data_IF_679239778680
#
_entry.id   IF_679239778680
#
_cell.length_a   1.000
_cell.length_b   1.000
_cell.length_c   1.000
_cell.angle_alpha   90.00
_cell.angle_beta   90.00
_cell.angle_gamma   90.00
#
_symmetry.space_group_name_H-M   'P 1'
#
loop_
_entity.id
_entity.type
_entity.pdbx_description
1 polymer ?
#
# COMPACT_ATOMS: atom_id res chain seq x y z
N UNK A 1 35.09 -1.48 9.80
CA UNK A 1 34.37 -2.37 10.11
C UNK A 1 33.55 -2.76 10.37
N UNK A 2 33.16 -2.06 11.88
CA UNK A 2 31.47 -1.77 12.63
C UNK A 2 30.13 -1.88 11.65
N UNK A 3 30.80 -0.44 10.63
CA UNK A 3 29.45 -0.43 9.66
C UNK A 3 29.12 -1.23 8.30
N UNK A 4 30.21 -1.91 7.80
CA UNK A 4 29.98 -3.18 7.38
C UNK A 4 29.30 -4.57 7.77
N UNK A 5 29.63 -4.78 9.25
CA UNK A 5 28.85 -5.59 10.41
C UNK A 5 27.54 -5.33 10.64
N UNK A 6 27.45 -3.70 10.32
CA UNK A 6 25.54 -3.32 10.60
C UNK A 6 24.64 -3.72 10.00
N UNK A 7 25.57 -3.85 8.11
CA UNK A 7 24.91 -3.63 7.28
C UNK A 7 24.45 -4.97 6.48
N UNK A 8 25.55 -5.72 7.00
CA UNK A 8 25.64 -7.47 7.24
C UNK A 8 24.41 -8.13 7.97
N UNK A 9 24.39 -7.55 9.43
CA UNK A 9 23.28 -8.29 10.12
C UNK A 9 21.85 -7.47 10.02
N UNK A 10 21.78 -6.08 8.92
CA UNK A 10 20.65 -5.90 8.85
C UNK A 10 20.17 -6.01 7.83
N UNK A 11 20.79 -6.65 6.54
CA UNK A 11 20.94 -7.22 5.42
C UNK A 11 20.04 -8.77 5.51
N UNK A 12 20.37 -9.42 6.20
CA UNK A 12 20.08 -10.61 6.74
C UNK A 12 18.81 -10.26 7.18
N UNK A 13 18.15 -9.32 8.00
CA UNK A 13 16.74 -9.08 8.45
C UNK A 13 15.64 -8.51 7.76
N UNK A 14 16.47 -7.24 6.35
CA UNK A 14 15.76 -6.95 5.45
C UNK A 14 14.95 -8.17 4.51
N UNK A 15 15.77 -9.29 4.25
CA UNK A 15 16.33 -10.41 3.93
C UNK A 15 14.79 -11.65 4.22
N UNK A 16 14.64 -11.35 5.83
CA UNK A 16 13.89 -12.37 6.60
C UNK A 16 12.23 -11.41 6.91
N UNK A 17 12.00 -10.15 6.50
CA UNK A 17 10.97 -9.65 6.45
C UNK A 17 10.25 -9.75 5.21
N UNK A 18 10.41 -10.51 4.32
CA UNK A 18 10.17 -10.99 3.10
C UNK A 18 8.82 -11.91 2.69
N UNK A 19 7.81 -11.63 3.81
CA UNK A 19 6.41 -12.20 3.31
C UNK A 19 5.50 -11.52 4.36
N UNK A 20 4.47 -11.10 3.88
CA UNK A 20 3.10 -10.62 4.56
C UNK A 20 2.78 -8.93 5.09
N UNK A 21 3.06 -8.25 3.94
CA UNK A 21 2.65 -6.46 4.74
C UNK A 21 1.82 -6.95 5.76
N UNK A 22 0.44 -7.52 5.54
CA UNK A 22 -0.60 -7.23 6.53
C UNK A 22 -0.69 -8.71 6.68
N UNK A 23 -0.03 -9.95 6.95
CA UNK A 23 -0.42 -10.98 7.93
C UNK A 23 0.49 -10.10 9.59
N UNK A 24 0.93 -9.01 9.79
CA UNK A 24 1.32 -7.82 10.59
C UNK A 24 0.30 -6.80 10.50
N UNK A 25 -0.54 -6.67 10.23
CA UNK A 25 -2.25 -6.27 11.18
C UNK A 25 -1.66 -6.73 12.61
N UNK A 26 -1.29 -6.58 13.54
CA UNK A 26 -1.54 -6.97 14.84
C UNK A 26 -3.01 -6.78 15.71
N UNK A 27 -3.00 -7.39 16.19
CA UNK A 27 -4.54 -7.30 17.32
C UNK A 27 -4.77 -5.78 16.78
N UNK A 28 -3.86 -4.51 17.09
CA UNK A 28 -4.73 -3.04 17.06
C UNK A 28 -5.00 -2.87 15.79
N UNK A 29 -4.49 -3.21 14.90
CA UNK A 29 -5.43 -2.87 13.15
C UNK A 29 -6.56 -3.84 13.45
N UNK A 30 -6.39 -4.74 13.56
CA UNK A 30 -7.63 -5.87 13.59
C UNK A 30 -9.29 -5.24 13.79
N UNK A 31 -8.89 -4.60 15.16
CA UNK A 31 -9.97 -3.87 16.06
C UNK A 31 -10.43 -2.45 15.50
N UNK A 32 -9.59 -2.13 14.78
CA UNK A 32 -10.70 -0.96 13.91
C UNK A 32 -10.92 -1.54 12.58
N UNK A 33 -10.74 -2.63 11.97
CA UNK A 33 -10.99 -3.14 11.04
C UNK A 33 -12.79 -4.00 11.59
N UNK A 34 -12.87 -4.37 12.57
CA UNK A 34 -13.89 -5.13 13.03
C UNK A 34 -14.95 -4.45 13.27
N UNK A 35 -15.00 -2.78 13.06
CA UNK A 35 -16.43 -2.13 12.80
C UNK A 35 -16.37 -1.72 11.34
N UNK A 36 -15.61 -2.13 10.57
CA UNK A 36 -15.78 -1.96 8.90
C UNK A 36 -17.10 -2.81 7.83
N UNK A 37 -17.38 -1.62 6.73
CA UNK A 37 -18.14 -2.50 6.20
C UNK A 37 -17.85 -3.23 4.85
N UNK A 38 -16.46 -2.86 4.31
CA UNK A 38 -15.78 -2.91 3.59
C UNK A 38 -14.67 -2.31 2.94
N UNK A 39 -13.73 -3.14 2.45
CA UNK A 39 -12.23 -2.61 2.15
C UNK A 39 -12.03 -2.58 0.55
N UNK A 40 -11.43 -1.14 -0.12
CA UNK A 40 -10.86 -0.60 -0.93
C UNK A 40 -9.26 -1.26 -0.84
N UNK A 41 -8.56 -1.79 -1.41
CA UNK A 41 -7.82 -2.72 -1.02
C UNK A 41 -6.20 -2.09 -2.34
N UNK A 42 -5.75 -1.18 -2.31
CA UNK A 42 -5.07 -1.16 -3.56
C UNK A 42 -3.47 -1.11 -3.02
N UNK A 43 -2.76 -1.91 -4.18
CA UNK A 43 -1.53 -2.71 -3.76
C UNK A 43 -1.72 -3.87 -3.17
N UNK A 44 -2.46 -4.67 -4.00
CA UNK A 44 -3.07 -6.39 -3.33
C UNK A 44 -2.25 -7.61 -3.68
N UNK A 45 -1.17 -7.05 -5.01
CA UNK A 45 -0.30 -8.32 -4.90
C UNK A 45 -0.90 -9.48 -5.54
N UNK A 46 -0.94 -10.68 -4.76
CA UNK A 46 -1.19 -12.03 -4.59
C UNK A 46 -2.60 -12.39 -3.71
N UNK A 47 -3.13 -11.29 -3.25
CA UNK A 47 -4.65 -11.13 -2.38
C UNK A 47 -3.92 -11.86 -0.97
N UNK A 48 -2.59 -11.61 -0.42
CA UNK A 48 -2.36 -12.62 1.06
C UNK A 48 -3.42 -12.41 2.00
N UNK A 49 -4.16 -11.41 2.18
CA UNK A 49 -4.92 -10.95 2.93
C UNK A 49 -6.87 -11.60 3.17
N UNK A 50 -6.88 -12.05 1.59
CA UNK A 50 -8.29 -12.55 1.39
C UNK A 50 -9.12 -13.20 2.47
N UNK A 51 -8.28 -14.55 2.38
CA UNK A 51 -9.22 -15.00 3.88
C UNK A 51 -9.24 -15.00 5.12
N UNK A 52 -8.68 -13.71 5.60
CA UNK A 52 -8.92 -12.93 6.35
C UNK A 52 -10.00 -12.10 6.39
N UNK A 53 -10.54 -11.20 5.10
CA UNK A 53 -11.75 -10.44 4.92
C UNK A 53 -12.65 -11.13 4.54
N UNK A 54 -12.41 -12.26 4.35
CA UNK A 54 -13.39 -13.09 3.76
C UNK A 54 -13.63 -14.12 5.28
N UNK A 55 -12.73 -14.27 6.50
CA UNK A 55 -13.33 -14.61 7.98
C UNK A 55 -14.38 -13.31 8.64
N UNK A 56 -14.56 -11.98 7.84
CA UNK A 56 -14.78 -11.24 8.87
C UNK A 56 -16.02 -10.42 7.52
N UNK A 57 -16.17 -11.29 6.83
CA UNK A 57 -17.49 -11.38 5.54
C UNK A 57 -17.24 -10.35 4.79
N UNK A 58 -16.38 -9.34 4.85
CA UNK A 58 -16.18 -7.69 4.27
C UNK A 58 -16.15 -7.95 2.41
N UNK A 59 -17.35 -6.92 1.82
CA UNK A 59 -17.10 -6.51 0.43
C UNK A 59 -15.45 -6.39 0.46
N UNK A 60 -14.35 -6.76 -0.77
CA UNK A 60 -13.86 -6.09 -0.87
C UNK A 60 -13.44 -6.31 -2.56
N UNK A 61 -12.90 -5.03 -2.75
CA UNK A 61 -12.36 -4.73 -3.60
C UNK A 61 -10.87 -4.60 -3.65
N UNK A 62 -10.27 -5.79 -4.40
CA UNK A 62 -8.89 -5.87 -4.62
C UNK A 62 -8.34 -5.11 -6.30
N UNK A 63 -6.96 -4.15 -6.02
CA UNK A 63 -6.38 -3.27 -7.08
C UNK A 63 -5.25 -3.49 -7.15
N UNK A 64 -4.48 -4.07 -7.90
CA UNK A 64 -3.09 -5.12 -8.33
C UNK A 64 -2.99 -4.28 -9.52
N UNK A 65 -1.31 -3.69 -9.74
CA UNK A 65 -1.35 -2.74 -11.30
C UNK A 65 -0.35 -4.43 -11.72
N UNK A 66 0.55 -4.94 -11.27
CA UNK A 66 1.26 -5.52 -12.04
C UNK A 66 0.39 -6.82 -12.52
N UNK A 67 0.15 -6.86 -13.68
CA UNK A 67 -0.37 -8.14 -14.47
C UNK A 67 -0.33 -9.51 -13.92
N UNK A 68 0.86 -9.97 -13.83
CA UNK A 68 1.09 -11.31 -13.38
C UNK A 68 0.81 -11.21 -11.72
N UNK A 69 0.98 -11.05 -10.84
CA UNK A 69 0.38 -10.71 -9.66
C UNK A 69 -1.56 -10.57 -9.72
N UNK A 70 -2.23 -10.17 -10.35
CA UNK A 70 -3.48 -9.63 -11.12
C UNK A 70 -3.72 -10.73 -11.52
N UNK A 71 -3.42 -11.73 -12.21
CA UNK A 71 -3.90 -13.27 -12.58
C UNK A 71 -4.05 -13.96 -11.34
N UNK A 72 -2.69 -14.15 -10.37
CA UNK A 72 -2.67 -15.12 -9.03
C UNK A 72 -3.73 -14.51 -8.15
N UNK A 73 -3.86 -12.99 -7.67
CA UNK A 73 -4.57 -13.04 -6.88
C UNK A 73 -6.01 -13.09 -7.61
N UNK A 74 -6.17 -12.77 -8.66
CA UNK A 74 -7.89 -13.47 -9.53
C UNK A 74 -8.03 -14.62 -9.37
N UNK A 75 -7.09 -15.73 -9.21
CA UNK A 75 -7.20 -17.01 -9.12
C UNK A 75 -7.42 -17.28 -7.62
N UNK A 76 -6.61 -16.97 -6.60
CA UNK A 76 -6.76 -17.16 -5.26
C UNK A 76 -7.95 -16.18 -4.39
N UNK A 77 -8.67 -15.52 -4.63
CA UNK A 77 -9.52 -15.20 -4.63
C UNK A 77 -11.38 -16.11 -5.30
N UNK A 78 -11.27 -16.40 -5.78
CA UNK A 78 -12.19 -16.91 -6.60
C UNK A 78 -13.30 -17.65 -5.64
N UNK A 79 -12.62 -18.06 -4.50
CA UNK A 79 -13.47 -19.02 -3.22
C UNK A 79 -14.65 -18.24 -2.83
N UNK A 80 -14.38 -16.91 -2.84
CA UNK A 80 -14.86 -15.59 -1.90
C UNK A 80 -15.61 -14.88 -2.63
N UNK A 81 -16.87 -14.70 -2.63
CA UNK A 81 -18.56 -14.22 -3.50
C UNK A 81 -18.36 -12.97 -3.10
N UNK A 82 -17.66 -11.99 -2.36
CA UNK A 82 -17.75 -10.91 -2.02
C UNK A 82 -16.17 -9.74 -1.96
N UNK A 83 -15.52 -10.89 -2.36
CA UNK A 83 -14.26 -10.19 -3.12
C UNK A 83 -13.86 -10.13 -4.71
N UNK A 84 -13.61 -9.33 -5.24
CA UNK A 84 -13.10 -8.86 -6.96
C UNK A 84 -12.18 -8.10 -7.14
N UNK A 85 -11.32 -8.42 -7.77
CA UNK A 85 -10.09 -8.02 -8.29
C UNK A 85 -10.01 -7.12 -9.78
N UNK A 86 -9.63 -6.44 -9.84
CA UNK A 86 -9.11 -5.14 -10.49
C UNK A 86 -7.84 -4.87 -11.13
N UNK A 87 -7.29 -4.88 -12.11
CA UNK A 87 -5.85 -5.05 -12.75
C UNK A 87 -5.85 -3.60 -13.05
N UNK A 88 -5.51 -2.73 -12.00
CA UNK A 88 -4.79 -0.97 -12.49
C UNK A 88 -3.84 -0.72 -12.07
N UNK A 89 -2.82 0.23 -12.63
CA UNK A 89 -1.66 1.24 -11.95
C UNK A 89 -2.96 2.39 -11.13
N UNK A 90 -2.90 2.55 -9.81
CA UNK A 90 -3.55 3.89 -9.61
C UNK A 90 -2.34 4.99 -8.82
N UNK A 91 -3.60 6.17 -9.81
CA UNK A 91 -2.43 7.63 -9.73
C UNK A 91 -3.08 8.71 -9.49
N UNK A 92 -2.50 9.99 -9.57
CA UNK A 92 -2.86 11.21 -9.14
C UNK A 92 -3.88 11.80 -10.47
N UNK A 93 -3.79 11.20 -11.53
CA UNK A 93 -3.92 11.47 -13.18
C UNK A 93 -3.95 10.38 -13.70
N UNK A 94 -5.51 10.27 -14.40
CA UNK A 94 -5.32 9.09 -15.48
C UNK A 94 -5.01 9.48 -16.80
N UNK A 95 -4.50 7.85 -17.51
CA UNK A 95 -4.33 8.07 -18.72
C UNK A 95 -2.58 8.50 -19.27
N UNK A 96 -2.25 8.42 -17.92
CA UNK A 96 -0.76 8.56 -17.99
C UNK A 96 0.35 7.50 -18.45
N UNK A 97 1.23 7.01 -19.43
CA UNK A 97 2.14 6.31 -19.18
C UNK A 97 3.53 6.57 -18.42
N UNK A 98 3.38 5.38 -17.32
CA UNK A 98 4.56 5.48 -16.40
C UNK A 98 5.21 3.88 -16.21
N UNK A 99 6.91 4.13 -16.20
CA UNK A 99 7.36 3.19 -16.12
C UNK A 99 7.26 2.67 -14.59
N UNK A 100 6.78 1.48 -14.74
CA UNK A 100 6.67 0.40 -13.08
C UNK A 100 7.79 -0.60 -13.22
N UNK A 101 8.33 -0.89 -11.85
CA UNK A 101 9.75 -1.29 -11.95
C UNK A 101 9.47 -2.28 -10.85
N UNK A 102 9.82 -3.48 -11.26
CA UNK A 102 9.64 -4.64 -10.41
C UNK A 102 10.64 -5.34 -10.88
N UNK A 103 10.87 -6.14 -9.11
CA UNK A 103 12.20 -6.77 -8.81
C UNK A 103 11.50 -8.53 -8.79
N UNK A 104 10.47 -9.09 -8.81
CA UNK A 104 9.75 -10.38 -8.52
C UNK A 104 9.22 -9.98 -6.67
N UNK A 105 9.58 -9.26 -5.91
CA UNK A 105 9.43 -9.34 -4.58
C UNK A 105 8.22 -7.62 -4.31
N UNK A 106 9.23 -6.84 -4.89
CA UNK A 106 8.89 -5.41 -4.67
C UNK A 106 8.34 -4.87 -6.18
N UNK A 107 7.11 -4.01 -6.34
CA UNK A 107 7.01 -2.72 -7.71
C UNK A 107 6.68 -1.57 -6.87
N UNK A 108 6.97 -0.62 -7.75
CA UNK A 108 6.82 0.65 -7.38
C UNK A 108 6.99 1.62 -8.50
N UNK A 109 6.33 2.55 -8.87
CA UNK A 109 6.35 3.84 -10.16
C UNK A 109 7.61 4.60 -9.67
N UNK A 110 8.73 4.55 -8.83
CA UNK A 110 9.63 5.40 -8.18
C UNK A 110 11.14 4.11 -8.66
N UNK A 111 11.84 5.08 -8.05
CA UNK A 111 13.51 4.26 -8.46
C UNK A 111 13.93 4.04 -6.84
N UNK A 112 14.28 3.08 -6.67
CA UNK A 112 15.05 3.28 -4.99
C UNK A 112 16.33 4.15 -4.69
N UNK A 113 16.30 4.59 -4.14
CA UNK A 113 16.81 5.91 -3.14
C UNK A 113 18.35 5.21 -3.06
N UNK A 114 18.62 6.12 -3.35
CA UNK A 114 20.12 5.77 -2.83
C UNK A 114 20.44 5.74 -1.56
N UNK A 115 19.39 5.58 -0.24
CA UNK A 115 19.56 5.43 0.43
C UNK A 115 19.64 3.64 0.64
N UNK A 116 18.21 3.34 -0.35
CA UNK A 116 18.30 1.89 -0.38
C UNK A 116 18.93 1.05 -1.29
N UNK A 117 19.88 1.78 -2.03
CA UNK A 117 20.58 1.18 -2.73
C UNK A 117 22.36 0.33 -1.77
N UNK A 118 22.59 1.76 -0.81
CA UNK A 118 23.39 1.04 0.38
C UNK A 118 22.55 -0.51 1.22
N UNK A 119 21.54 -0.25 1.07
CA UNK A 119 21.53 -1.73 1.65
C UNK A 119 21.42 -2.79 0.77
N UNK A 120 21.53 -2.49 -0.78
CA UNK A 120 21.87 -3.80 -1.84
C UNK A 120 20.10 -3.99 -2.25
N UNK A 121 19.46 -3.05 -2.50
CA UNK A 121 18.74 -3.13 -3.56
C UNK A 121 19.22 -1.98 -4.85
N UNK A 122 19.10 -2.47 -6.04
CA UNK A 122 19.76 -2.27 -7.32
C UNK A 122 18.25 -1.81 -8.17
N UNK A 123 18.32 -0.77 -9.16
CA UNK A 123 17.49 0.03 -10.05
C UNK A 123 17.46 -0.85 -11.29
N UNK A 124 18.78 -1.89 -11.24
CA UNK A 124 18.26 -2.46 -12.55
C UNK A 124 16.95 -3.62 -12.26
N UNK A 125 15.79 -3.09 -12.10
CA UNK A 125 14.60 -3.95 -12.52
C UNK A 125 14.24 -4.09 -13.64
N UNK A 126 13.04 -4.98 -13.75
CA UNK A 126 12.25 -4.82 -15.06
C UNK A 126 11.33 -4.15 -14.84
N UNK A 127 11.36 -3.39 -16.27
CA UNK A 127 10.02 -2.33 -16.14
C UNK A 127 9.42 -2.53 -17.17
N UNK A 128 7.64 -2.23 -16.51
CA UNK A 128 7.01 -2.55 -17.59
C UNK A 128 6.07 -1.05 -17.80
N UNK A 129 5.57 -0.72 -18.94
CA UNK A 129 4.71 0.47 -19.07
C UNK A 129 3.59 0.55 -18.45
N UNK A 130 2.58 0.78 -18.18
CA UNK A 130 1.11 0.92 -17.91
C UNK A 130 0.49 2.34 -17.96
N UNK A 131 -0.36 2.00 -17.63
CA UNK A 131 -1.27 3.24 -18.12
C UNK A 131 -2.25 3.41 -17.02
N UNK A 132 -2.26 4.49 -16.22
CA UNK A 132 -2.78 4.48 -15.12
C UNK A 132 -4.01 5.20 -15.16
N UNK A 133 -5.16 4.83 -13.60
CA UNK A 133 -6.17 5.21 -13.77
C UNK A 133 -6.45 5.93 -12.28
N UNK A 134 -7.33 7.04 -12.48
CA UNK A 134 -7.75 7.64 -10.48
C UNK A 134 -8.95 6.65 -10.03
N UNK A 135 -8.53 6.33 -8.70
CA UNK A 135 -9.34 5.76 -8.20
C UNK A 135 -10.85 6.17 -8.27
N UNK A 136 -11.34 7.34 -8.38
CA UNK A 136 -12.35 7.57 -8.62
C UNK A 136 -12.81 7.49 -9.93
N UNK A 137 -12.32 6.99 -10.99
CA UNK A 137 -12.48 6.31 -12.30
C UNK A 137 -12.89 5.18 -11.63
N UNK A 138 -12.17 4.17 -11.17
CA UNK A 138 -12.82 2.73 -11.06
C UNK A 138 -13.74 2.88 -10.26
N UNK A 139 -13.88 3.15 -8.98
CA UNK A 139 -15.25 3.68 -8.28
C UNK A 139 -16.25 3.85 -9.20
N UNK A 140 -16.63 4.43 -10.23
CA UNK A 140 -18.06 4.69 -10.70
C UNK A 140 -18.60 3.56 -10.95
N UNK A 141 -17.91 2.59 -11.09
CA UNK A 141 -18.82 0.89 -11.63
C UNK A 141 -19.03 0.30 -10.28
N UNK A 142 -18.42 1.07 -9.04
CA UNK A 142 -18.89 0.00 -8.29
C UNK A 142 -19.71 0.66 -7.06
N UNK A 143 -20.40 -0.08 -6.39
CA UNK A 143 -21.36 -0.02 -5.08
C UNK A 143 -20.85 0.88 -3.96
N UNK A 144 -20.49 2.02 -4.13
CA UNK A 144 -19.09 2.60 -3.24
C UNK A 144 -19.68 2.59 -1.64
N UNK A 145 -20.95 2.25 -1.55
CA UNK A 145 -21.83 1.97 -0.34
C UNK A 145 -21.53 0.58 0.71
N UNK A 146 -20.65 0.08 -0.29
CA UNK A 146 -20.09 -1.20 0.00
C UNK A 146 -18.82 -1.11 0.62
N UNK A 147 -18.35 0.28 0.89
CA UNK A 147 -17.14 0.12 1.08
C UNK A 147 -16.50 1.49 1.90
N UNK A 148 -15.57 1.25 3.01
CA UNK A 148 -15.71 2.49 4.51
C UNK A 148 -14.45 2.17 4.83
N UNK A 149 -13.03 1.79 4.20
CA UNK A 149 -11.82 1.55 4.40
C UNK A 149 -11.26 1.44 3.44
N UNK A 150 -9.88 2.85 3.14
CA UNK A 150 -8.84 2.20 1.85
C UNK A 150 -7.56 1.98 2.34
N UNK A 151 -7.28 1.02 1.82
CA UNK A 151 -6.02 -0.07 2.35
C UNK A 151 -4.91 0.30 1.34
N UNK A 152 -3.52 0.53 1.35
CA UNK A 152 -3.15 1.53 0.90
C UNK A 152 -1.53 0.57 0.76
N UNK A 153 -0.69 -0.31 0.11
CA UNK A 153 0.50 -0.57 -0.03
C UNK A 153 0.97 -0.63 -1.37
N UNK A 154 1.58 0.72 -1.71
CA UNK A 154 1.80 1.06 -2.89
C UNK A 154 3.43 1.72 -2.99
N UNK A 155 4.29 0.75 -1.82
CA UNK A 155 5.73 1.40 -2.26
C UNK A 155 6.06 2.46 -2.55
N UNK A 156 4.93 3.59 -1.93
CA UNK A 156 5.87 5.18 -1.83
C UNK A 156 4.87 6.11 -2.79
N UNK A 157 3.80 5.49 -3.32
CA UNK A 157 2.81 6.11 -4.15
C UNK A 157 1.91 6.30 -3.47
N UNK A 158 1.37 6.49 -1.96
CA UNK A 158 0.59 6.62 -1.34
C UNK A 158 -0.06 8.10 -1.55
N UNK A 159 0.16 9.19 -1.60
CA UNK A 159 -0.18 10.22 -1.85
C UNK A 159 -0.51 10.40 -3.15
N UNK A 160 -0.06 9.51 -4.54
CA UNK A 160 -0.88 9.43 -6.14
C UNK A 160 -2.02 9.35 -5.63
N UNK A 161 -2.17 7.98 -5.20
CA UNK A 161 -3.49 7.37 -4.99
C UNK A 161 -4.73 8.20 -3.95
N UNK A 162 -3.89 8.74 -3.43
CA UNK A 162 -4.89 9.57 -2.01
C UNK A 162 -5.22 10.80 -3.04
N UNK A 163 -4.73 10.68 -4.11
CA UNK A 163 -4.91 12.53 -4.84
C UNK A 163 -5.96 11.92 -6.29
N UNK A 164 -5.83 10.77 -6.36
CA UNK A 164 -6.42 10.19 -7.23
C UNK A 164 -7.77 9.67 -6.79
N UNK A 165 -7.93 9.91 -5.25
CA UNK A 165 -9.81 9.15 -4.37
C UNK A 165 -10.02 10.62 -3.99
N UNK A 166 -10.12 11.61 -4.52
CA UNK A 166 -11.06 12.58 -4.08
C UNK A 166 -12.34 12.68 -3.96
N UNK A 167 -13.23 11.77 -4.72
CA UNK A 167 -14.28 11.59 -4.26
C UNK A 167 -14.70 9.97 -3.78
N UNK A 168 -13.88 8.95 -3.96
CA UNK A 168 -14.12 7.75 -3.15
C UNK A 168 -13.48 8.44 -1.86
N UNK A 169 -12.47 8.88 -1.08
CA UNK A 169 -12.06 9.75 0.31
C UNK A 169 -13.44 10.28 1.01
N UNK A 170 -14.65 11.06 0.66
CA UNK A 170 -15.83 11.61 1.11
C UNK A 170 -16.91 10.23 1.98
N UNK A 171 -16.44 8.78 0.94
CA UNK A 171 -17.20 7.94 1.50
C UNK A 171 -16.85 6.97 2.21
N UNK A 172 -15.83 7.20 2.15
CA UNK A 172 -14.60 5.69 3.33
C UNK A 172 -14.30 6.84 4.72
N UNK A 173 -14.53 6.28 5.87
CA UNK A 173 -14.06 6.71 7.06
C UNK A 173 -12.64 6.48 7.87
N UNK A 174 -11.87 5.56 6.63
CA UNK A 174 -10.84 4.69 7.29
C UNK A 174 -9.98 5.15 6.05
N UNK A 175 -8.82 5.31 6.09
CA UNK A 175 -7.38 5.03 5.79
C UNK A 175 -6.12 4.08 6.16
N UNK A 176 -5.51 3.42 5.90
CA UNK A 176 -4.55 2.19 6.43
C UNK A 176 -3.72 2.30 5.72
N UNK A 177 -2.65 2.78 5.77
CA UNK A 177 -1.07 2.67 5.05
C UNK A 177 0.24 2.41 5.57
N UNK A 178 0.87 1.53 5.03
CA UNK A 178 2.13 2.32 5.41
C UNK A 178 2.98 3.38 5.28
N UNK A 179 3.59 4.18 6.62
CA UNK A 179 4.06 5.45 6.02
C UNK A 179 5.28 5.38 6.82
N UNK A 180 6.40 6.12 6.20
CA UNK A 180 7.85 6.35 6.63
C UNK A 180 8.73 7.37 6.63
N UNK A 181 9.25 8.09 7.45
CA UNK A 181 9.99 9.86 7.87
C UNK A 181 11.16 9.75 7.05
N UNK A 182 11.52 8.36 6.41
CA UNK A 182 12.76 8.62 5.72
C UNK A 182 12.49 8.21 3.85
N UNK A 183 13.31 8.69 2.72
CA UNK A 183 12.54 7.76 1.43
C UNK A 183 13.87 6.72 1.47
N UNK A 184 12.61 5.58 1.40
CA UNK A 184 13.03 4.08 0.88
C UNK A 184 13.32 4.10 -1.42
N UNK A 185 12.48 5.16 -1.67
CA UNK A 185 12.36 5.00 -2.83
C UNK A 185 12.82 6.64 -3.25
N UNK A 186 13.04 7.11 -3.97
CA UNK A 186 13.76 8.84 -4.31
C UNK A 186 12.54 9.61 -4.13
N UNK A 187 11.32 9.46 -5.03
CA UNK A 187 10.41 10.62 -5.13
C UNK A 187 9.18 10.16 -4.17
N UNK A 188 9.12 9.21 -3.23
CA UNK A 188 8.07 8.76 -1.95
C UNK A 188 7.50 9.58 -1.37
N UNK A 189 6.43 9.71 -1.05
CA UNK A 189 5.42 10.50 0.12
C UNK A 189 5.96 10.06 1.48
N UNK A 190 6.15 11.40 2.40
CA UNK A 190 6.81 10.64 3.70
C UNK A 190 5.17 11.06 4.33
N UNK A 191 4.85 10.06 5.53
CA UNK A 191 4.28 10.45 6.69
C UNK A 191 4.06 11.59 6.89
N UNK A 192 4.71 13.14 6.87
CA UNK A 192 4.20 13.87 7.07
C UNK A 192 3.38 14.49 5.85
N UNK A 193 3.47 14.11 4.93
CA UNK A 193 2.94 14.88 3.46
C UNK A 193 1.48 13.59 3.58
N UNK A 194 1.61 12.63 3.80
CA UNK A 194 0.16 11.86 3.23
C UNK A 194 -0.57 12.39 5.20
N UNK A 195 -0.14 12.47 6.07
CA UNK A 195 -1.03 12.92 7.00
C UNK A 195 -1.81 14.03 6.86
N UNK A 196 -0.88 15.12 6.70
CA UNK A 196 -0.96 16.76 5.95
C UNK A 196 -2.17 16.45 5.68
N UNK A 197 -2.03 15.93 3.65
CA UNK A 197 -3.40 15.40 2.92
C UNK A 197 -4.29 15.26 3.66
N UNK A 198 -4.32 14.44 4.46
CA UNK A 198 -5.98 13.49 4.91
C UNK A 198 -6.08 14.07 5.97
N UNK A 199 -5.51 15.53 7.00
CA UNK A 199 -5.79 16.08 7.92
C UNK A 199 -6.82 17.53 7.19
N UNK A 200 -6.37 17.85 5.92
CA UNK A 200 -7.35 19.20 5.13
C UNK A 200 -8.78 17.76 4.52
N UNK A 201 -8.78 16.74 4.71
CA UNK A 201 -10.22 15.93 4.37
C UNK A 201 -10.71 15.56 5.66
N UNK A 202 -10.39 16.01 6.68
CA UNK A 202 -11.25 15.48 7.84
C UNK A 202 -11.18 14.15 8.27
N UNK A 203 -9.74 13.69 8.27
CA UNK A 203 -9.03 12.53 8.72
C UNK A 203 -7.99 13.26 9.99
N UNK A 204 -7.81 12.62 10.92
CA UNK A 204 -6.67 12.14 11.99
C UNK A 204 -6.24 10.83 11.78
N UNK A 205 -4.58 11.00 12.63
CA UNK A 205 -4.62 9.79 12.78
C UNK A 205 -4.59 9.21 14.07
N UNK A 206 -5.36 7.99 14.74
CA UNK A 206 -5.93 7.37 15.50
C UNK A 206 -4.86 6.10 16.15
N UNK A 207 -4.14 5.83 14.95
CA UNK A 207 -3.15 4.68 15.39
C UNK A 207 -2.14 4.57 14.44
N UNK A 208 -0.76 4.35 15.39
CA UNK A 208 0.56 4.57 14.52
C UNK A 208 1.53 4.17 15.71
N UNK A 209 1.93 2.71 14.76
CA UNK A 209 2.59 1.93 15.54
C UNK A 209 3.79 1.65 14.55
N UNK A 210 5.48 1.99 15.22
CA UNK A 210 6.54 1.71 14.42
C UNK A 210 6.68 0.38 14.25
N UNK A 211 6.97 -0.23 13.13
CA UNK A 211 6.97 -1.34 12.46
C UNK A 211 8.69 -1.70 12.44
N UNK A 212 9.76 -0.56 11.90
CA UNK A 212 10.88 -0.66 11.86
C UNK A 212 11.50 0.53 11.96
N UNK A 213 12.61 0.96 13.09
CA UNK A 213 13.36 2.11 13.78
C UNK A 213 14.69 1.64 12.83
N UNK A 214 15.26 2.87 12.44
CA UNK A 214 16.60 2.54 11.57
C UNK A 214 17.25 3.96 12.44
N UNK A 215 18.49 3.46 12.83
CA UNK A 215 18.83 4.92 13.89
C UNK A 215 19.79 6.04 13.24
N UNK A 216 19.39 6.83 13.00
CA UNK A 216 19.97 8.01 12.02
C UNK A 216 19.37 8.45 11.13
N UNK A 217 18.24 7.46 10.29
CA UNK A 217 17.75 7.40 9.12
C UNK A 217 16.44 8.04 9.74
N UNK A 218 15.28 6.98 10.80
CA UNK A 218 14.14 7.16 10.48
C UNK A 218 13.30 6.49 10.75
N UNK A 219 12.28 6.02 10.76
CA UNK A 219 11.09 5.08 11.21
C UNK A 219 10.13 4.52 9.83
N UNK A 220 9.76 3.36 9.96
CA UNK A 220 8.20 3.35 9.17
C UNK A 220 7.63 2.87 10.28
N UNK A 221 5.87 3.29 9.45
CA UNK A 221 4.86 3.07 10.87
C UNK A 221 3.94 2.50 10.08
N UNK A 222 3.32 1.69 10.84
CA UNK A 222 1.48 1.60 10.36
C UNK A 222 0.98 2.76 11.10
N UNK A 223 0.31 3.09 9.98
CA UNK A 223 -1.03 3.61 10.32
C UNK A 223 -2.40 4.19 10.06
N UNK A 224 -3.05 4.51 10.72
CA UNK A 224 -4.60 4.44 10.57
C UNK A 224 -5.23 5.62 10.93
N UNK A 225 -5.83 6.41 9.97
CA UNK A 225 -6.66 7.63 9.72
C UNK A 225 -7.85 7.29 9.99
N UNK A 226 -8.85 7.83 10.59
CA UNK A 226 -10.10 7.87 10.68
C UNK A 226 -10.57 9.38 10.98
N UNK A 227 -12.19 9.68 10.12
CA UNK A 227 -12.55 10.51 9.66
C UNK A 227 -13.44 11.11 11.12
N UNK A 228 -12.95 12.42 11.18
CA UNK A 228 -13.38 13.41 12.23
C UNK A 228 -14.68 14.08 11.96
#
# INVERSE_FOLDING_TARGET
MIKLLQIFLIKSRMFLGRLKVLLRLNKDVWDYLENGIGIIHVGANEGQEAAFYAAKNMHVLWIEALPEAYIKLSDNITKYNNQKAINALIHEKSGLAVDFMCDGVMSSIYEYSDYAQLWGMSNERKKITLITKTLDEIMVNEAANLYDTLVLDVQGAELAVLKGACNTLKKINRVIAEARTFSFYEDECKLRDIDKYLKERGFRIKYKKAIRWIPGVGTEYNCIWIRV
#
